data_IF_635493375744
#
_entry.id   IF_635493375744
#
_cell.length_a   1.000
_cell.length_b   1.000
_cell.length_c   1.000
_cell.angle_alpha   90.00
_cell.angle_beta   90.00
_cell.angle_gamma   90.00
#
_symmetry.space_group_name_H-M   'P 1'
#
loop_
_entity.id
_entity.type
_entity.pdbx_description
1 polymer ?
#
# COMPACT_ATOMS: atom_id res chain seq x y z
N UNK A 1 -27.16 -0.41 24.94
CA UNK A 1 -25.89 -0.73 26.07
C UNK A 1 -24.90 -1.73 24.36
N UNK A 2 -23.89 -1.66 24.17
CA UNK A 2 -22.99 -1.53 23.18
C UNK A 2 -22.30 -2.84 24.28
N UNK A 3 -22.52 -4.09 23.09
CA UNK A 3 -21.89 -5.16 23.44
C UNK A 3 -20.40 -5.43 22.58
N UNK A 4 -19.73 -6.52 22.91
CA UNK A 4 -18.30 -7.36 22.69
C UNK A 4 -18.79 -7.22 21.25
N UNK A 5 -19.87 -8.28 21.24
CA UNK A 5 -20.42 -8.64 19.79
C UNK A 5 -20.61 -7.57 18.64
N UNK A 6 -20.56 -6.55 19.25
CA UNK A 6 -20.96 -5.70 18.14
C UNK A 6 -19.52 -4.52 17.50
N UNK A 7 -19.05 -4.67 18.74
CA UNK A 7 -17.77 -3.75 18.72
C UNK A 7 -16.68 -4.90 17.72
N UNK A 8 -16.63 -6.53 17.94
CA UNK A 8 -15.86 -7.20 16.66
C UNK A 8 -16.70 -7.87 15.94
N UNK A 9 -17.76 -7.29 15.48
CA UNK A 9 -18.74 -7.88 13.81
C UNK A 9 -18.73 -9.21 14.06
N UNK A 10 -18.94 -9.81 15.39
CA UNK A 10 -19.34 -11.37 15.93
C UNK A 10 -20.71 -11.54 15.97
N UNK A 11 -20.71 -12.98 15.89
CA UNK A 11 -22.58 -13.48 16.66
C UNK A 11 -23.39 -12.73 15.33
N UNK A 12 -24.78 -12.28 15.51
CA UNK A 12 -25.47 -11.60 14.93
C UNK A 12 -25.20 -10.66 13.97
N UNK A 13 -23.86 -10.16 14.52
CA UNK A 13 -23.75 -8.85 13.85
C UNK A 13 -22.12 -9.23 12.57
N UNK A 14 -22.34 -10.81 12.03
CA UNK A 14 -21.59 -10.42 11.17
C UNK A 14 -21.30 -10.32 9.80
N UNK A 15 -22.70 -9.55 9.76
CA UNK A 15 -23.10 -8.95 8.13
C UNK A 15 -23.29 -7.91 8.23
N UNK A 16 -22.47 -7.28 6.66
CA UNK A 16 -22.72 -5.78 6.90
C UNK A 16 -24.00 -5.10 6.91
N UNK A 17 -25.09 -5.52 6.14
CA UNK A 17 -25.90 -5.26 6.33
C UNK A 17 -26.66 -4.69 7.35
N UNK A 18 -26.15 -5.49 8.78
CA UNK A 18 -26.81 -5.45 10.24
C UNK A 18 -25.99 -4.36 10.82
N UNK A 19 -24.36 -4.54 10.38
CA UNK A 19 -24.10 -3.34 11.20
C UNK A 19 -23.90 -1.81 10.37
N UNK A 20 -24.52 -1.54 9.50
CA UNK A 20 -25.02 -0.46 8.78
C UNK A 20 -25.99 0.17 9.59
N UNK A 21 -26.95 -0.82 9.89
CA UNK A 21 -28.05 -0.28 10.72
C UNK A 21 -27.76 0.05 12.26
N UNK A 22 -26.54 0.50 12.54
CA UNK A 22 -26.30 0.58 14.07
C UNK A 22 -26.31 2.08 14.63
N UNK A 23 -27.32 2.08 15.89
CA UNK A 23 -26.99 3.08 16.71
C UNK A 23 -25.95 4.23 16.29
N UNK A 24 -26.09 5.84 16.22
CA UNK A 24 -25.30 6.56 16.36
C UNK A 24 -24.24 6.18 16.64
N UNK A 25 -24.22 6.14 18.16
CA UNK A 25 -23.83 5.91 19.73
C UNK A 25 -23.08 5.07 19.49
N UNK A 26 -23.52 3.75 18.94
CA UNK A 26 -22.18 2.75 18.61
C UNK A 26 -21.49 2.61 17.77
N UNK A 27 -22.03 3.48 16.48
CA UNK A 27 -21.05 3.98 15.56
C UNK A 27 -19.79 4.72 15.98
N UNK A 28 -19.87 6.10 16.77
CA UNK A 28 -19.05 7.07 17.72
C UNK A 28 -18.15 6.23 18.31
N UNK A 29 -18.48 5.21 19.54
CA UNK A 29 -17.99 4.47 20.02
C UNK A 29 -17.14 3.63 19.31
N UNK A 30 -17.32 2.62 18.15
CA UNK A 30 -16.88 2.00 17.36
C UNK A 30 -15.18 3.22 16.79
N UNK A 31 -15.84 4.18 16.13
CA UNK A 31 -14.99 4.67 15.64
C UNK A 31 -13.85 5.52 16.13
N UNK A 32 -14.21 5.82 17.55
CA UNK A 32 -13.15 6.73 18.60
C UNK A 32 -12.36 5.27 19.09
N UNK A 33 -12.74 3.78 19.39
CA UNK A 33 -11.81 2.89 19.62
C UNK A 33 -11.40 2.48 18.59
N UNK A 34 -11.17 2.48 17.60
CA UNK A 34 -10.46 1.89 15.99
C UNK A 34 -9.44 2.63 15.88
N UNK A 35 -9.79 4.55 15.80
CA UNK A 35 -9.14 5.59 15.95
C UNK A 35 -7.73 5.22 16.84
N UNK A 36 -8.14 5.70 18.20
CA UNK A 36 -7.54 4.87 19.45
C UNK A 36 -6.52 3.57 18.76
N UNK A 37 -6.98 2.68 19.00
CA UNK A 37 -6.20 1.49 18.55
C UNK A 37 -5.36 1.73 17.55
N UNK A 38 -5.71 2.03 15.79
CA UNK A 38 -4.94 2.42 15.17
C UNK A 38 -3.64 3.55 15.51
N UNK A 39 -3.86 4.37 15.94
CA UNK A 39 -2.83 5.79 16.59
C UNK A 39 -1.95 4.81 17.67
N UNK A 40 -2.22 3.91 18.12
CA UNK A 40 -1.73 3.49 19.68
C UNK A 40 -1.02 2.39 18.35
N UNK A 41 -1.47 1.65 17.49
CA UNK A 41 -0.73 0.90 16.31
C UNK A 41 0.43 1.47 16.10
N UNK A 42 0.25 2.47 15.66
CA UNK A 42 1.02 3.59 15.12
C UNK A 42 2.14 3.96 15.93
N UNK A 43 2.05 3.84 17.20
CA UNK A 43 2.76 4.93 18.21
C UNK A 43 3.46 3.21 18.88
N UNK A 44 3.11 2.29 18.89
CA UNK A 44 3.96 0.98 18.89
C UNK A 44 4.44 0.56 17.72
N UNK A 45 4.55 0.75 16.41
CA UNK A 45 5.11 0.56 15.08
C UNK A 45 6.10 2.02 15.09
N UNK A 46 6.01 2.83 15.92
CA UNK A 46 7.54 3.80 16.20
C UNK A 46 8.57 3.00 16.44
N UNK A 47 9.47 2.81 14.99
CA UNK A 47 10.36 1.52 15.54
C UNK A 47 11.81 2.05 16.84
N UNK A 48 11.75 1.08 17.39
CA UNK A 48 12.76 1.06 18.24
C UNK A 48 13.85 1.63 18.30
N UNK A 49 14.32 1.50 17.47
CA UNK A 49 15.79 1.88 16.85
C UNK A 49 15.56 2.90 15.85
N UNK A 50 15.05 4.07 15.06
CA UNK A 50 14.77 5.05 14.02
C UNK A 50 16.35 4.35 13.10
N UNK A 51 16.05 4.09 11.85
CA UNK A 51 17.46 3.62 11.08
C UNK A 51 18.31 5.04 10.50
N UNK A 52 17.10 6.37 11.24
CA UNK A 52 18.07 7.74 10.70
C UNK A 52 19.57 7.92 11.62
N UNK A 53 19.37 6.75 12.47
CA UNK A 53 20.57 6.71 13.02
C UNK A 53 22.08 6.06 12.41
N UNK A 54 21.61 5.47 11.54
CA UNK A 54 22.32 4.79 10.54
C UNK A 54 23.09 5.73 9.37
N UNK A 55 24.23 6.37 9.61
CA UNK A 55 25.01 7.30 8.62
C UNK A 55 25.68 6.37 8.38
N UNK A 56 26.15 6.70 6.83
CA UNK A 56 27.40 6.43 6.70
C UNK A 56 28.77 7.34 6.69
N UNK A 57 30.10 6.21 6.95
CA UNK A 57 31.17 6.94 7.41
C UNK A 57 31.88 7.59 6.70
N UNK A 58 32.69 8.81 6.54
CA UNK A 58 33.40 9.39 5.96
C UNK A 58 34.67 8.74 5.09
N UNK A 59 34.48 7.40 6.13
CA UNK A 59 35.57 6.58 5.19
C UNK A 59 34.85 4.91 4.86
N UNK A 60 33.33 4.94 4.99
CA UNK A 60 32.43 3.96 4.90
C UNK A 60 32.46 3.26 3.21
N UNK A 61 33.16 2.34 2.63
CA UNK A 61 32.34 2.17 1.49
C UNK A 61 30.86 1.97 1.33
N UNK A 62 30.81 2.83 0.46
CA UNK A 62 29.00 2.54 0.01
C UNK A 62 28.41 1.31 0.10
N UNK A 63 28.79 -0.07 0.04
CA UNK A 63 28.01 -1.17 0.00
C UNK A 63 28.26 -1.69 1.39
N UNK A 64 29.33 -1.38 2.25
CA UNK A 64 29.25 -1.44 3.82
C UNK A 64 28.37 -1.21 4.19
N UNK A 65 28.10 0.36 4.02
CA UNK A 65 26.99 0.96 4.62
C UNK A 65 25.41 0.30 4.02
N UNK A 66 25.12 0.08 3.13
CA UNK A 66 24.19 -0.83 2.65
C UNK A 66 23.73 -1.76 3.21
N UNK A 67 24.70 -2.50 3.25
CA UNK A 67 24.38 -3.91 4.46
C UNK A 67 23.80 -3.46 5.82
N UNK A 68 24.53 -2.51 6.82
CA UNK A 68 24.30 -2.32 7.88
C UNK A 68 22.41 -1.83 7.89
N UNK A 69 22.36 -0.43 6.56
CA UNK A 69 21.17 -0.41 6.60
C UNK A 69 19.88 -1.23 6.22
N UNK A 70 20.35 -2.39 5.17
CA UNK A 70 19.16 -3.45 5.24
C UNK A 70 19.18 -4.16 6.22
N UNK A 71 20.11 -4.99 7.04
CA UNK A 71 20.38 -5.26 7.91
C UNK A 71 19.16 -4.53 9.26
N UNK A 72 19.53 -3.62 9.37
CA UNK A 72 18.62 -2.91 9.99
C UNK A 72 17.41 -2.69 10.00
N UNK A 73 16.56 -2.42 8.53
CA UNK A 73 15.46 -2.70 7.95
C UNK A 73 14.83 -4.07 8.27
N UNK A 74 15.59 -4.84 7.62
CA UNK A 74 15.08 -6.19 7.88
C UNK A 74 15.09 -6.56 10.13
N UNK A 75 16.06 -5.91 10.85
CA UNK A 75 15.79 -6.45 11.97
C UNK A 75 14.50 -5.86 12.18
N UNK A 76 13.87 -4.30 11.75
CA UNK A 76 12.88 -3.90 12.26
C UNK A 76 11.53 -4.65 11.85
N UNK A 77 11.58 -5.13 10.41
CA UNK A 77 10.43 -5.80 9.83
C UNK A 77 10.57 -7.54 10.14
N UNK A 78 11.57 -7.82 10.39
CA UNK A 78 11.52 -9.30 10.66
C UNK A 78 11.46 -10.24 11.40
N UNK A 79 10.40 -10.33 11.79
CA UNK A 79 9.65 -11.70 12.15
C UNK A 79 8.10 -11.75 12.10
N UNK A 80 7.62 -12.14 10.83
CA UNK A 80 6.47 -12.75 10.55
C UNK A 80 5.91 -13.91 10.50
N UNK A 81 7.03 -14.44 10.21
CA UNK A 81 6.84 -16.39 9.51
C UNK A 81 6.95 -16.82 10.73
N UNK A 82 6.24 -16.49 11.92
CA UNK A 82 5.53 -17.70 12.47
C UNK A 82 4.29 -18.06 12.94
N UNK A 83 3.61 -17.45 12.34
CA UNK A 83 2.22 -17.19 11.72
C UNK A 83 2.04 -17.95 10.90
N UNK A 84 2.94 -19.13 9.88
CA UNK A 84 2.35 -19.63 8.56
C UNK A 84 2.21 -21.21 8.75
N UNK A 85 1.88 -21.87 10.62
CA UNK A 85 2.21 -23.21 10.69
C UNK A 85 0.55 -23.30 10.78
N UNK A 86 -0.41 -22.62 10.25
CA UNK A 86 -1.55 -22.87 10.21
C UNK A 86 -2.37 -22.93 8.29
N UNK A 87 -2.59 -24.18 7.94
CA UNK A 87 -3.22 -24.97 6.68
C UNK A 87 -2.35 -24.01 5.43
N UNK A 88 -1.82 -25.15 4.86
CA UNK A 88 -1.92 -24.98 3.45
C UNK A 88 -2.50 -24.73 2.52
N UNK A 89 -3.15 -23.56 2.12
CA UNK A 89 -3.87 -22.83 1.20
C UNK A 89 -3.26 -23.32 0.16
N UNK A 90 -3.91 -24.42 -0.90
CA UNK A 90 -3.76 -24.83 -2.04
C UNK A 90 -3.11 -23.80 -3.47
N UNK A 91 -1.83 -23.75 -3.50
CA UNK A 91 -1.81 -22.69 -4.65
C UNK A 91 -2.63 -22.61 -6.10
N UNK A 92 -3.61 -22.17 -5.72
CA UNK A 92 -3.79 -21.39 -7.65
C UNK A 92 -2.78 -21.11 -8.46
N UNK A 93 -2.09 -21.82 -8.68
CA UNK A 93 -1.49 -21.65 -10.21
C UNK A 93 -2.35 -21.22 -11.46
N UNK A 94 -2.86 -19.96 -11.40
CA UNK A 94 -3.86 -19.68 -12.70
C UNK A 94 -3.06 -19.42 -13.64
N UNK A 95 -2.80 -20.80 -14.61
CA UNK A 95 -2.59 -20.38 -15.69
C UNK A 95 -3.25 -19.70 -16.55
N UNK A 96 -2.18 -18.88 -17.53
CA UNK A 96 -2.82 -17.74 -18.50
C UNK A 96 -3.64 -18.62 -18.89
N UNK A 97 -4.80 -18.06 -19.17
CA UNK A 97 -6.01 -18.18 -19.44
C UNK A 97 -5.98 -17.03 -20.78
N UNK A 98 -6.68 -17.35 -21.78
CA UNK A 98 -7.26 -16.15 -22.75
C UNK A 98 -8.09 -14.76 -22.42
N UNK A 99 -7.77 -13.88 -23.57
CA UNK A 99 -8.44 -12.66 -22.56
C UNK A 99 -10.10 -12.67 -22.91
N UNK A 100 -10.57 -12.93 -21.93
CA UNK A 100 -11.92 -12.48 -21.82
C UNK A 100 -11.68 -11.44 -20.81
N UNK A 101 -13.00 -10.20 -20.92
CA UNK A 101 -13.33 -9.06 -20.93
C UNK A 101 -12.90 -8.69 -19.51
N UNK A 102 -11.74 -8.89 -18.82
CA UNK A 102 -11.90 -8.99 -17.38
C UNK A 102 -11.25 -7.56 -16.99
N UNK A 103 -11.69 -7.67 -15.79
CA UNK A 103 -11.06 -6.17 -15.13
C UNK A 103 -9.33 -6.01 -14.85
N UNK A 104 -9.34 -4.46 -14.48
CA UNK A 104 -7.88 -4.12 -14.86
C UNK A 104 -7.04 -5.46 -13.58
N UNK A 105 -7.04 -5.97 -12.41
CA UNK A 105 -6.56 -6.62 -11.70
C UNK A 105 -6.33 -8.25 -11.97
N UNK A 106 -7.22 -8.57 -13.19
CA UNK A 106 -7.37 -9.88 -13.80
C UNK A 106 -6.51 -10.06 -14.95
N UNK A 107 -5.96 -8.40 -15.21
CA UNK A 107 -5.03 -8.09 -16.73
C UNK A 107 -3.87 -8.17 -16.33
N UNK A 108 -3.21 -7.31 -15.19
CA UNK A 108 -1.89 -6.79 -14.42
C UNK A 108 -1.17 -7.98 -13.47
N UNK A 109 -0.25 -8.16 -13.88
CA UNK A 109 0.66 -9.71 -13.39
C UNK A 109 1.28 -9.20 -11.45
N UNK A 110 1.26 -9.82 -10.38
CA UNK A 110 2.28 -8.98 -9.81
C UNK A 110 3.37 -8.57 -9.64
N UNK A 111 4.00 -7.57 -9.28
CA UNK A 111 5.12 -6.73 -9.67
C UNK A 111 6.32 -7.93 -9.48
N UNK A 112 6.32 -8.89 -8.84
CA UNK A 112 7.28 -9.73 -8.67
C UNK A 112 6.75 -10.75 -7.84
N UNK A 113 7.29 -12.12 -8.10
CA UNK A 113 6.66 -13.22 -7.36
C UNK A 113 6.59 -13.35 -5.73
N UNK A 114 5.40 -12.91 -5.40
CA UNK A 114 5.12 -12.42 -3.86
C UNK A 114 4.89 -11.35 -3.78
N UNK A 115 4.97 -10.70 -4.61
CA UNK A 115 4.31 -9.61 -3.91
C UNK A 115 2.83 -9.21 -4.03
N UNK A 116 2.06 -8.52 -3.20
CA UNK A 116 0.73 -8.00 -3.23
C UNK A 116 0.76 -6.18 -4.21
N UNK A 117 1.53 -6.04 -4.51
CA UNK A 117 1.88 -4.78 -5.46
C UNK A 117 1.64 -4.96 -7.10
N UNK A 118 1.04 -3.94 -7.97
CA UNK A 118 0.74 -4.22 -9.28
C UNK A 118 1.70 -3.34 -9.97
N UNK A 119 2.70 -3.00 -10.86
CA UNK A 119 3.18 -2.45 -11.11
C UNK A 119 2.38 -1.68 -12.72
N UNK A 120 2.28 -0.51 -13.18
CA UNK A 120 1.86 0.13 -13.64
C UNK A 120 2.65 1.18 -14.47
N UNK A 121 2.62 1.42 -15.86
CA UNK A 121 3.21 2.07 -16.65
C UNK A 121 2.67 3.77 -16.49
N UNK A 122 3.68 4.67 -17.49
CA UNK A 122 2.97 5.74 -17.71
C UNK A 122 2.52 5.63 -19.21
N UNK A 123 1.35 6.29 -19.30
CA UNK A 123 0.54 6.02 -20.62
C UNK A 123 1.24 6.24 -21.93
N UNK A 124 2.10 7.91 -22.10
CA UNK A 124 2.78 8.49 -22.65
C UNK A 124 4.02 9.40 -21.98
N UNK A 125 5.07 9.65 -22.65
CA UNK A 125 6.17 9.96 -22.26
C UNK A 125 6.01 11.77 -22.07
N UNK A 126 6.29 11.67 -20.71
CA UNK A 126 5.96 13.08 -19.53
C UNK A 126 7.71 13.87 -19.16
N UNK A 127 7.69 14.96 -19.40
CA UNK A 127 8.58 15.72 -19.01
C UNK A 127 8.78 16.13 -18.14
N UNK A 128 9.80 16.40 -17.01
CA UNK A 128 9.23 16.88 -16.00
C UNK A 128 10.33 17.92 -15.63
N UNK A 129 10.23 19.17 -16.14
CA UNK A 129 11.42 20.48 -15.95
C UNK A 129 10.71 21.27 -14.93
N UNK A 130 9.93 21.05 -14.00
CA UNK A 130 10.00 22.25 -12.84
C UNK A 130 9.64 21.39 -11.74
N UNK A 131 9.22 22.09 -10.64
CA UNK A 131 9.10 21.99 -9.25
C UNK A 131 7.73 21.17 -8.91
N UNK A 132 6.87 22.25 -9.56
CA UNK A 132 5.36 22.11 -9.71
C UNK A 132 4.67 20.77 -9.51
N UNK A 133 3.69 20.26 -9.68
CA UNK A 133 2.96 19.11 -9.48
C UNK A 133 2.65 18.84 -11.22
N UNK A 134 3.41 17.82 -11.43
CA UNK A 134 2.58 16.96 -12.68
C UNK A 134 1.96 15.87 -12.71
N UNK A 135 0.07 15.94 -13.24
CA UNK A 135 -0.51 15.01 -13.19
C UNK A 135 -0.13 13.81 -14.27
N UNK A 136 0.57 12.62 -13.98
CA UNK A 136 0.59 11.54 -15.62
C UNK A 136 -0.43 10.44 -15.63
N UNK A 137 -0.64 10.66 -16.59
CA UNK A 137 -1.72 9.64 -17.51
C UNK A 137 -1.01 8.07 -17.04
N UNK A 138 -1.37 7.12 -16.46
CA UNK A 138 -0.92 5.83 -16.46
C UNK A 138 -1.88 4.79 -17.87
N UNK A 139 -1.22 3.71 -17.85
CA UNK A 139 -1.69 3.06 -18.74
C UNK A 139 -2.69 1.75 -17.56
N UNK A 140 -3.55 2.11 -16.77
CA UNK A 140 -3.86 1.59 -16.61
C UNK A 140 -5.36 2.57 -15.91
N UNK A 141 -6.33 1.90 -16.06
CA UNK A 141 -7.99 2.29 -15.65
C UNK A 141 -8.76 1.83 -14.94
N UNK A 142 -9.92 2.43 -14.28
CA UNK A 142 -10.50 1.88 -13.14
C UNK A 142 -11.67 1.24 -14.21
N UNK A 143 -12.74 0.31 -13.95
CA UNK A 143 -12.60 0.11 -12.55
C UNK A 143 -11.32 -0.63 -12.23
N UNK A 144 -11.16 -1.01 -10.89
CA UNK A 144 -10.31 -2.01 -10.60
C UNK A 144 -10.16 -3.70 -10.29
N UNK A 145 -11.62 -3.71 -10.12
CA UNK A 145 -11.86 -5.12 -9.59
C UNK A 145 -13.07 -5.19 -8.45
N UNK A 146 -14.23 -5.88 -8.35
CA UNK A 146 -14.80 -6.40 -6.93
C UNK A 146 -14.53 -5.93 -5.83
N UNK A 147 -15.42 -4.54 -6.31
CA UNK A 147 -15.39 -2.99 -5.45
C UNK A 147 -13.89 -3.11 -4.28
N UNK A 148 -12.67 -2.91 -5.38
CA UNK A 148 -11.43 -2.85 -4.70
C UNK A 148 -10.93 -0.98 -4.86
N UNK A 149 -10.88 -0.66 -3.55
CA UNK A 149 -9.85 0.33 -3.31
C UNK A 149 -8.08 0.07 -3.97
N UNK A 150 -7.77 0.72 -4.49
CA UNK A 150 -6.22 0.97 -4.20
C UNK A 150 -5.25 2.15 -3.53
N UNK A 151 -4.15 1.59 -3.33
CA UNK A 151 -3.14 2.80 -3.30
C UNK A 151 -2.20 2.59 -4.27
N UNK A 152 -2.20 4.05 -4.97
CA UNK A 152 -0.90 4.42 -5.93
C UNK A 152 0.36 4.85 -4.90
N UNK A 153 1.26 4.10 -5.25
CA UNK A 153 2.85 4.86 -4.49
C UNK A 153 3.69 4.23 -5.53
N UNK A 154 4.99 5.38 -5.55
CA UNK A 154 6.16 5.49 -6.24
C UNK A 154 7.00 4.57 -5.43
N UNK A 155 7.85 3.64 -6.50
CA UNK A 155 8.54 2.37 -6.28
C UNK A 155 9.76 3.51 -6.18
N UNK A 156 10.63 3.01 -5.07
CA UNK A 156 11.92 3.57 -4.68
C UNK A 156 12.67 4.07 -5.39
N UNK A 157 13.06 3.13 -6.60
CA UNK A 157 13.57 3.56 -7.78
C UNK A 157 13.31 4.72 -8.38
N UNK A 158 11.93 5.61 -8.04
CA UNK A 158 11.55 6.50 -9.14
C UNK A 158 12.29 7.54 -8.18
N UNK A 159 12.25 7.82 -6.42
CA UNK A 159 12.50 8.48 -5.54
C UNK A 159 14.27 8.51 -5.56
N UNK A 160 14.98 7.86 -5.87
CA UNK A 160 16.57 7.57 -6.04
C UNK A 160 16.54 7.79 -7.31
N UNK A 161 15.46 8.53 -8.76
CA UNK A 161 15.87 9.34 -9.79
C UNK A 161 15.44 10.92 -9.26
N UNK A 162 14.69 11.03 -8.11
CA UNK A 162 15.06 12.24 -7.71
C UNK A 162 12.91 12.54 -8.07
N UNK A 163 12.36 11.83 -8.51
CA UNK A 163 10.85 11.83 -8.31
C UNK A 163 10.02 11.02 -7.35
N UNK A 164 9.23 12.38 -6.87
CA UNK A 164 8.19 11.81 -5.82
C UNK A 164 6.94 11.33 -6.36
N UNK A 165 6.52 10.63 -6.30
CA UNK A 165 4.98 10.22 -6.48
C UNK A 165 4.49 10.34 -5.10
N UNK A 166 3.68 11.27 -5.70
CA UNK A 166 2.56 11.33 -4.09
C UNK A 166 1.74 10.52 -3.94
N UNK A 167 1.45 9.77 -2.74
CA UNK A 167 0.56 8.64 -2.57
C UNK A 167 -1.44 9.11 -3.04
N UNK A 168 -1.83 8.04 -3.99
CA UNK A 168 -2.91 8.61 -4.16
C UNK A 168 -4.28 7.52 -3.82
N UNK A 169 -5.31 7.71 -3.62
CA UNK A 169 -5.77 6.54 -3.41
C UNK A 169 -6.98 6.46 -4.62
N UNK A 170 -7.25 5.50 -5.19
CA UNK A 170 -8.19 4.68 -6.19
C UNK A 170 -9.46 4.29 -5.81
N UNK A 171 -10.51 5.09 -5.92
CA UNK A 171 -11.85 4.44 -5.05
C UNK A 171 -11.93 2.98 -6.39
N UNK A 172 -12.87 2.65 -5.68
CA UNK A 172 -13.48 1.10 -6.11
C UNK A 172 -14.52 1.83 -7.19
N UNK A 173 -15.02 2.94 -7.08
CA UNK A 173 -16.23 3.16 -8.57
C UNK A 173 -15.29 3.89 -9.58
N UNK A 174 -14.19 4.26 -9.19
CA UNK A 174 -13.64 4.83 -10.05
C UNK A 174 -13.64 4.50 -11.29
N UNK A 175 -14.34 5.21 -12.35
CA UNK A 175 -14.07 4.74 -13.59
C UNK A 175 -13.26 6.08 -14.36
N UNK A 176 -12.35 5.24 -15.20
CA UNK A 176 -11.77 6.15 -16.41
C UNK A 176 -9.85 5.53 -16.08
N UNK A 177 -9.04 6.70 -16.96
CA UNK A 177 -7.59 6.48 -16.92
C UNK A 177 -7.21 7.15 -15.38
N UNK A 178 -6.54 6.11 -14.75
CA UNK A 178 -5.78 6.25 -13.04
C UNK A 178 -4.41 7.10 -13.62
N UNK A 179 -4.41 8.55 -12.91
CA UNK A 179 -3.30 9.48 -13.15
C UNK A 179 -2.22 9.23 -12.09
N UNK A 180 -1.11 9.28 -11.73
CA UNK A 180 0.03 9.28 -11.01
C UNK A 180 0.09 10.97 -10.66
N UNK A 181 0.38 11.53 -9.44
CA UNK A 181 0.57 12.47 -8.93
C UNK A 181 2.08 12.70 -8.68
N UNK A 182 3.02 13.65 -9.20
CA UNK A 182 4.46 13.41 -9.59
C UNK A 182 4.93 14.75 -9.40
N UNK A 183 6.23 14.96 -8.61
CA UNK A 183 6.69 16.43 -8.28
C UNK A 183 8.83 16.01 -8.39
N UNK A 184 9.17 16.76 -9.08
CA UNK A 184 10.93 16.26 -8.77
C UNK A 184 11.26 18.24 -7.73
N UNK A 185 11.77 17.73 -6.53
CA UNK A 185 12.02 18.93 -5.96
C UNK A 185 13.61 19.95 -6.07
N UNK A 186 13.96 18.93 -7.24
CA UNK A 186 15.41 19.90 -7.51
C UNK A 186 15.10 19.20 -9.23
N UNK A 187 14.89 19.50 -10.07
CA UNK A 187 14.04 19.38 -11.71
C UNK A 187 15.74 19.59 -12.08
N UNK A 188 15.96 18.89 -13.21
CA UNK A 188 17.50 19.32 -14.13
C UNK A 188 17.48 20.46 -14.37
N UNK A 189 18.52 21.45 -14.29
CA UNK A 189 19.20 21.99 -15.31
C UNK A 189 19.09 22.52 -16.63
#
# INVERSE_FOLDING_TARGET
>A
MVNTDMLMGTGNYTRADRQAGFEPLVQEQCQETGMAALVQTLQLATPQESFATIVQGVDEPFLCFAGRLTAAVEKQFGKRNAEREGETCADTNVSASAPTNGDLLSRIAASTRGSTGVDVCTAESVVIDSDKIHKVPLDAFGPLGDDMSAFLMGRSSATIQGIMVHLGLIDADFSGQIHATVSTPTPPL
#
